data_IF_015545224521
#
_entry.id   IF_015545224521
#
_cell.length_a   1.000
_cell.length_b   1.000
_cell.length_c   1.000
_cell.angle_alpha   90.00
_cell.angle_beta   90.00
_cell.angle_gamma   90.00
#
_symmetry.space_group_name_H-M   'P 1'
#
loop_
_entity.id
_entity.type
_entity.pdbx_description
1 polymer ?
#
# COMPACT_ATOMS: atom_id res chain seq x y z
N UNK A 1 40.53 35.02 -45.69
CA UNK A 1 39.72 35.65 -45.10
C UNK A 1 38.22 34.58 -44.46
N UNK A 2 38.11 34.85 -43.11
CA UNK A 2 36.88 34.80 -42.64
C UNK A 2 36.74 34.21 -40.84
N UNK A 3 37.29 35.09 -40.08
CA UNK A 3 37.28 34.96 -38.69
C UNK A 3 35.81 34.74 -38.36
N UNK A 4 35.26 33.76 -37.56
CA UNK A 4 34.43 33.09 -37.08
C UNK A 4 34.50 33.79 -35.35
N UNK A 5 33.73 35.42 -35.30
CA UNK A 5 33.67 35.59 -33.72
C UNK A 5 32.68 34.75 -32.59
N UNK A 6 33.24 34.17 -31.64
CA UNK A 6 32.86 33.69 -30.65
C UNK A 6 32.37 34.50 -29.62
N UNK A 7 31.12 35.01 -29.55
CA UNK A 7 30.24 35.47 -28.45
C UNK A 7 30.78 35.08 -26.94
N UNK A 8 31.56 34.89 -26.39
CA UNK A 8 31.21 34.62 -24.84
C UNK A 8 30.58 35.11 -24.03
N UNK A 9 29.35 34.94 -23.80
CA UNK A 9 28.13 35.45 -22.88
C UNK A 9 29.10 35.30 -21.40
N UNK A 10 29.51 36.22 -20.87
CA UNK A 10 30.12 36.06 -19.66
C UNK A 10 28.67 36.37 -19.00
N UNK A 11 27.82 34.92 -18.62
CA UNK A 11 26.78 34.97 -17.45
C UNK A 11 27.39 34.92 -16.58
N UNK A 12 26.69 36.35 -15.33
CA UNK A 12 27.26 36.44 -14.04
C UNK A 12 26.03 35.76 -12.91
N UNK A 13 27.27 35.36 -11.93
CA UNK A 13 26.74 33.99 -11.06
C UNK A 13 25.37 34.54 -10.26
N UNK A 14 25.31 35.95 -9.99
CA UNK A 14 23.96 36.38 -9.74
C UNK A 14 22.40 36.66 -10.47
N UNK A 15 22.30 36.16 -11.39
CA UNK A 15 21.69 35.72 -12.49
C UNK A 15 20.68 34.74 -12.24
N UNK A 16 21.71 33.88 -12.48
CA UNK A 16 21.40 32.61 -11.94
C UNK A 16 20.38 32.04 -10.29
N UNK A 17 21.23 32.50 -9.93
CA UNK A 17 20.33 32.31 -8.50
C UNK A 17 19.16 33.14 -8.46
N UNK A 18 18.70 33.98 -8.87
CA UNK A 18 17.31 34.16 -8.81
C UNK A 18 15.92 33.81 -9.70
N UNK A 19 16.79 32.90 -11.02
CA UNK A 19 16.45 32.50 -11.88
C UNK A 19 15.44 31.05 -10.99
N UNK A 20 16.45 30.76 -10.17
CA UNK A 20 16.17 29.01 -9.61
C UNK A 20 15.35 30.02 -8.29
N UNK A 21 15.48 30.48 -7.70
CA UNK A 21 14.22 31.43 -6.28
C UNK A 21 13.25 31.09 -7.42
N UNK A 22 13.13 32.09 -8.57
CA UNK A 22 11.55 32.02 -9.22
C UNK A 22 10.66 30.52 -9.69
N UNK A 23 11.62 30.03 -9.93
CA UNK A 23 10.93 28.71 -10.63
C UNK A 23 10.78 27.92 -8.78
N UNK A 24 10.56 27.56 -8.09
CA UNK A 24 10.71 27.26 -6.92
C UNK A 24 9.14 27.71 -6.35
N UNK A 25 8.81 29.29 -5.84
CA UNK A 25 7.92 29.70 -5.83
C UNK A 25 6.68 29.76 -6.29
N UNK A 26 6.49 29.38 -8.05
CA UNK A 26 5.69 28.76 -9.18
C UNK A 26 5.34 27.45 -8.76
N UNK A 27 6.61 26.63 -8.68
CA UNK A 27 6.19 25.08 -8.00
C UNK A 27 4.74 24.94 -6.95
N UNK A 28 5.21 26.23 -6.05
CA UNK A 28 4.23 26.03 -4.70
C UNK A 28 2.91 26.20 -4.75
N UNK A 29 2.95 27.43 -5.87
CA UNK A 29 1.65 28.20 -5.46
C UNK A 29 0.79 27.51 -6.88
N UNK A 30 1.29 26.21 -7.36
CA UNK A 30 0.74 25.21 -9.02
C UNK A 30 0.12 24.02 -7.68
N UNK A 31 1.14 23.44 -6.78
CA UNK A 31 0.85 22.60 -6.10
C UNK A 31 0.15 22.98 -4.95
N UNK A 32 -0.44 23.95 -4.42
CA UNK A 32 -1.53 24.39 -3.56
C UNK A 32 -3.08 23.72 -3.77
N UNK A 33 -3.26 23.63 -5.16
CA UNK A 33 -4.26 23.95 -5.64
C UNK A 33 -5.06 22.74 -5.73
N UNK A 34 -4.66 20.98 -6.35
CA UNK A 34 -4.92 20.16 -6.63
C UNK A 34 -5.11 18.91 -5.30
N UNK A 35 -4.83 19.18 -4.12
CA UNK A 35 -5.45 18.44 -2.97
C UNK A 35 -7.33 18.11 -2.79
N UNK A 36 -8.02 18.96 -3.44
CA UNK A 36 -9.39 18.68 -3.45
C UNK A 36 -9.98 18.07 -4.48
N UNK A 37 -9.32 16.78 -4.83
CA UNK A 37 -10.16 16.02 -5.34
C UNK A 37 -10.83 15.23 -4.43
N UNK A 38 -12.25 15.48 -4.25
CA UNK A 38 -13.02 14.53 -3.66
C UNK A 38 -12.95 13.20 -4.86
N UNK A 39 -12.23 12.09 -4.08
CA UNK A 39 -12.20 10.89 -4.23
C UNK A 39 -13.78 10.57 -5.12
N UNK A 40 -13.98 10.89 -6.35
CA UNK A 40 -15.00 10.08 -6.74
C UNK A 40 -14.90 8.64 -6.03
N UNK A 41 -16.12 8.44 -5.12
CA UNK A 41 -16.36 7.23 -4.58
C UNK A 41 -17.22 6.49 -5.58
N UNK A 42 -16.41 5.66 -6.33
CA UNK A 42 -16.76 4.60 -7.35
C UNK A 42 -16.91 3.37 -6.09
N UNK A 43 -18.53 3.12 -6.39
CA UNK A 43 -19.33 3.15 -5.44
C UNK A 43 -19.35 1.11 -5.44
N UNK A 44 -18.14 0.89 -4.49
CA UNK A 44 -17.50 -0.92 -4.51
C UNK A 44 -18.34 -1.60 -4.58
N UNK A 45 -19.81 -1.47 -3.97
CA UNK A 45 -21.06 -2.68 -3.55
C UNK A 45 -21.97 -2.46 -5.29
N UNK A 46 -21.86 -1.22 -5.37
CA UNK A 46 -23.07 -1.39 -6.92
C UNK A 46 -24.45 -0.88 -6.12
N UNK A 47 -24.53 -0.36 -4.92
CA UNK A 47 -25.72 0.42 -3.91
C UNK A 47 -26.10 1.90 -4.39
N UNK A 48 -25.54 2.42 -5.32
CA UNK A 48 -25.27 3.67 -5.47
C UNK A 48 -26.71 4.30 -5.53
N UNK A 49 -27.99 3.90 -5.68
CA UNK A 49 -29.27 4.37 -5.37
C UNK A 49 -30.36 4.18 -3.84
N UNK A 50 -29.46 3.62 -2.66
CA UNK A 50 -29.85 3.73 -1.54
C UNK A 50 -29.49 4.18 -0.44
N UNK A 51 -30.02 5.35 0.30
CA UNK A 51 -29.68 5.72 1.16
C UNK A 51 -29.40 4.83 2.44
N UNK A 52 -28.03 5.28 2.96
CA UNK A 52 -27.77 4.40 3.86
C UNK A 52 -27.60 5.12 5.78
N UNK A 53 -28.82 4.22 6.51
CA UNK A 53 -28.78 4.83 7.94
C UNK A 53 -27.52 4.79 7.88
N UNK A 54 -26.88 5.87 9.65
CA UNK A 54 -25.87 6.30 10.28
C UNK A 54 -25.15 4.52 9.92
N UNK A 55 -25.73 3.85 10.53
CA UNK A 55 -24.89 2.71 11.47
C UNK A 55 -24.23 1.81 9.87
N UNK A 56 -25.23 1.76 8.89
CA UNK A 56 -24.96 1.38 7.12
C UNK A 56 -23.77 1.87 7.00
N UNK A 57 -23.20 3.50 6.90
CA UNK A 57 -22.27 4.00 6.30
C UNK A 57 -21.34 4.20 7.32
N UNK A 58 -21.22 3.85 8.28
CA UNK A 58 -20.49 3.42 9.85
C UNK A 58 -19.87 1.71 9.31
N UNK A 59 -20.52 0.95 8.75
CA UNK A 59 -19.97 -0.55 8.54
C UNK A 59 -19.25 -0.09 7.14
N UNK A 60 -19.40 0.84 6.06
CA UNK A 60 -18.93 1.13 4.52
C UNK A 60 -17.71 1.77 5.07
N UNK A 61 -17.41 2.79 6.28
CA UNK A 61 -16.64 3.62 6.26
C UNK A 61 -15.26 2.33 7.26
N UNK A 62 -15.99 1.24 7.50
CA UNK A 62 -14.60 0.08 7.95
C UNK A 62 -13.59 -0.45 6.63
N UNK A 63 -14.66 -0.04 5.43
CA UNK A 63 -13.40 -0.52 4.37
C UNK A 63 -12.67 -0.36 3.87
N UNK A 64 -12.87 1.43 3.69
CA UNK A 64 -11.86 2.43 3.00
C UNK A 64 -11.22 3.90 3.71
N UNK A 65 -11.99 4.29 4.81
CA UNK A 65 -11.33 5.14 5.61
C UNK A 65 -9.71 4.87 5.95
N UNK A 66 -9.01 5.98 6.01
CA UNK A 66 -7.45 6.00 6.71
C UNK A 66 -8.26 5.66 8.18
N UNK A 67 -6.76 4.40 8.69
CA UNK A 67 -7.29 3.16 10.03
C UNK A 67 -8.13 2.77 10.26
N UNK A 68 -9.26 2.78 9.44
CA UNK A 68 -10.64 1.63 9.50
C UNK A 68 -9.30 -0.08 9.17
N UNK A 69 -10.40 -0.70 9.59
CA UNK A 69 -10.56 -2.52 9.47
C UNK A 69 -9.44 -2.35 8.24
N UNK A 70 -10.60 -2.46 7.36
CA UNK A 70 -10.13 -2.91 5.93
C UNK A 70 -8.59 -1.90 5.43
N UNK A 71 -8.57 -0.91 5.46
CA UNK A 71 -7.00 -0.05 5.31
C UNK A 71 -5.91 -1.14 6.27
N UNK A 72 -5.77 -0.96 7.85
CA UNK A 72 -4.63 -1.81 8.40
C UNK A 72 -4.64 -3.44 8.15
N UNK A 73 -5.62 -4.01 7.51
CA UNK A 73 -5.25 -5.60 7.06
C UNK A 73 -4.86 -5.37 5.83
N UNK A 74 -5.00 -4.29 4.54
CA UNK A 74 -4.22 -4.16 3.28
C UNK A 74 -3.07 -3.38 3.69
N UNK A 75 -2.60 -2.86 4.82
CA UNK A 75 -1.37 -2.23 5.04
C UNK A 75 -0.27 -3.52 5.95
N UNK A 76 -1.32 -3.97 6.20
CA UNK A 76 -0.20 -5.61 7.25
C UNK A 76 0.16 -6.67 5.93
N UNK A 77 -0.98 -6.64 4.60
CA UNK A 77 -0.29 -7.29 3.43
C UNK A 77 0.99 -7.07 3.14
N UNK A 78 0.89 -5.28 3.49
CA UNK A 78 1.93 -4.62 2.20
C UNK A 78 3.48 -4.82 3.37
N UNK A 79 3.15 -4.81 4.67
CA UNK A 79 4.34 -4.81 5.73
C UNK A 79 4.75 -6.27 5.55
N UNK A 80 3.67 -7.83 5.25
CA UNK A 80 4.26 -9.01 5.06
C UNK A 80 5.03 -9.35 3.63
N UNK A 81 4.91 -8.93 2.76
CA UNK A 81 5.37 -8.73 1.51
C UNK A 81 6.49 -8.10 1.89
N UNK A 82 7.24 -7.02 2.71
CA UNK A 82 8.12 -6.72 2.67
C UNK A 82 8.97 -7.01 4.08
N UNK A 83 8.63 -8.03 4.52
CA UNK A 83 9.06 -9.08 5.52
C UNK A 83 10.04 -9.66 4.53
N UNK A 84 8.84 -10.52 4.50
CA UNK A 84 9.40 -12.01 3.18
C UNK A 84 10.06 -11.45 2.12
N UNK A 85 10.34 -10.21 1.57
CA UNK A 85 11.74 -9.62 0.65
C UNK A 85 12.94 -9.71 1.48
N UNK A 86 12.37 -9.49 3.04
CA UNK A 86 13.66 -8.83 3.97
C UNK A 86 14.51 -10.53 4.44
N UNK A 87 13.53 -11.51 4.83
CA UNK A 87 14.01 -12.91 4.95
C UNK A 87 14.52 -13.34 3.75
N UNK A 88 14.48 -12.94 2.15
CA UNK A 88 15.00 -13.70 0.64
C UNK A 88 16.40 -13.16 1.43
N UNK A 89 16.36 -12.14 1.60
CA UNK A 89 17.94 -11.15 1.48
C UNK A 89 18.74 -11.56 2.61
N UNK A 90 17.94 -11.58 3.78
CA UNK A 90 18.80 -12.50 4.60
C UNK A 90 19.59 -13.85 4.46
N UNK A 91 18.52 -14.65 4.30
CA UNK A 91 18.64 -16.01 4.07
C UNK A 91 19.82 -15.96 2.41
N UNK A 92 19.89 -15.10 1.71
CA UNK A 92 21.17 -15.32 1.02
C UNK A 92 22.59 -14.36 1.63
N UNK A 93 22.02 -13.84 2.17
CA UNK A 93 23.70 -13.45 2.86
C UNK A 93 24.61 -14.38 4.01
N UNK A 94 23.56 -15.14 4.55
CA UNK A 94 23.63 -16.22 5.66
C UNK A 94 24.59 -17.53 4.67
N UNK A 95 23.60 -17.82 3.30
CA UNK A 95 24.32 -18.59 2.60
C UNK A 95 25.80 -18.37 2.00
N UNK A 96 25.92 -16.95 1.78
CA UNK A 96 27.77 -16.35 1.45
C UNK A 96 28.28 -16.11 2.12
N UNK A 97 27.73 -15.96 4.04
CA UNK A 97 29.21 -15.89 5.17
C UNK A 97 29.39 -17.32 5.30
N UNK A 98 28.52 -18.27 4.97
CA UNK A 98 28.68 -19.66 5.47
C UNK A 98 29.48 -20.08 4.31
N UNK A 99 28.90 -20.22 2.74
CA UNK A 99 30.16 -20.33 1.96
C UNK A 99 31.60 -19.86 2.19
N UNK A 100 31.52 -18.82 2.53
CA UNK A 100 32.77 -17.86 2.47
C UNK A 100 33.97 -18.49 3.77
N UNK A 101 32.79 -19.08 5.08
CA UNK A 101 33.40 -19.45 6.43
C UNK A 101 33.78 -20.85 5.91
N UNK A 102 33.27 -21.50 5.08
CA UNK A 102 33.51 -22.96 5.00
C UNK A 102 34.69 -22.77 3.86
N UNK A 103 34.93 -22.26 3.21
CA UNK A 103 36.00 -22.01 1.91
C UNK A 103 37.36 -21.41 3.04
N UNK A 104 37.23 -20.72 4.15
CA UNK A 104 38.61 -20.19 5.28
C UNK A 104 38.99 -21.31 6.37
N UNK A 105 37.94 -22.44 6.50
CA UNK A 105 38.09 -23.72 7.04
C UNK A 105 38.65 -24.94 6.51
N UNK A 106 38.43 -24.59 5.19
CA UNK A 106 39.38 -25.69 4.03
C UNK A 106 38.22 -26.83 3.99
N UNK A 107 37.41 -26.54 4.51
CA UNK A 107 36.06 -28.05 4.51
C UNK A 107 34.54 -27.04 3.22
N UNK A 108 35.02 -26.89 2.44
CA UNK A 108 34.06 -26.01 1.43
C UNK A 108 32.54 -26.80 1.23
N UNK A 109 32.04 -28.35 1.75
CA UNK A 109 31.38 -28.69 1.97
C UNK A 109 30.77 -29.10 3.27
N UNK A 110 31.36 -28.66 4.44
CA UNK A 110 30.11 -28.49 5.47
C UNK A 110 29.54 -27.38 5.72
N UNK A 111 28.24 -27.37 5.95
CA UNK A 111 27.43 -26.77 6.95
C UNK A 111 27.69 -26.31 7.99
N UNK A 112 27.69 -25.01 8.56
CA UNK A 112 27.88 -24.66 9.88
C UNK A 112 26.71 -24.19 10.36
N UNK A 113 25.53 -23.41 9.66
CA UNK A 113 24.53 -22.50 9.88
C UNK A 113 23.48 -23.37 9.86
N UNK A 114 23.49 -24.61 8.92
CA UNK A 114 22.31 -25.25 8.36
C UNK A 114 20.22 -25.82 9.30
N UNK A 115 21.13 -25.46 10.61
CA UNK A 115 19.75 -25.11 11.27
C UNK A 115 18.99 -23.97 11.27
N UNK A 116 20.04 -22.81 11.01
CA UNK A 116 19.44 -21.51 11.10
C UNK A 116 18.78 -21.06 10.09
N UNK A 117 19.59 -21.81 8.69
CA UNK A 117 18.86 -21.83 7.32
C UNK A 117 17.76 -22.53 7.26
N UNK A 118 18.00 -23.46 7.74
CA UNK A 118 16.19 -23.63 8.02
C UNK A 118 14.73 -23.20 8.75
N UNK A 119 16.00 -22.42 9.81
CA UNK A 119 14.29 -21.96 10.67
C UNK A 119 14.37 -20.52 9.79
N UNK A 120 14.78 -20.04 8.90
CA UNK A 120 15.07 -18.44 8.54
C UNK A 120 13.88 -19.36 6.87
N UNK A 121 14.43 -20.48 6.43
CA UNK A 121 13.48 -21.00 5.52
C UNK A 121 11.57 -21.60 5.83
N UNK A 122 11.62 -21.69 7.18
CA UNK A 122 10.38 -21.67 7.58
C UNK A 122 9.85 -20.49 8.05
N UNK A 123 10.60 -19.95 8.43
CA UNK A 123 9.98 -18.20 9.30
C UNK A 123 9.39 -17.74 7.60
N UNK A 124 10.15 -17.97 6.29
CA UNK A 124 9.46 -17.10 5.11
C UNK A 124 8.05 -17.69 4.53
N UNK A 125 8.46 -19.51 4.94
CA UNK A 125 7.13 -19.81 4.25
C UNK A 125 5.59 -19.37 5.48
N UNK A 126 6.02 -19.06 6.61
CA UNK A 126 4.93 -18.70 7.63
C UNK A 126 4.61 -17.38 7.25
N UNK A 127 5.41 -16.31 6.74
CA UNK A 127 5.08 -15.11 6.01
C UNK A 127 4.65 -15.13 4.76
N UNK A 128 4.68 -16.02 4.15
CA UNK A 128 3.86 -16.18 2.74
C UNK A 128 2.48 -16.66 2.69
N UNK A 129 2.46 -17.66 4.21
CA UNK A 129 0.45 -18.04 4.48
C UNK A 129 0.46 -16.97 5.01
N UNK A 130 0.97 -16.12 6.01
CA UNK A 130 0.68 -14.95 6.53
C UNK A 130 -0.16 -14.02 5.83
N UNK A 131 0.52 -13.87 4.70
CA UNK A 131 0.10 -12.96 3.81
C UNK A 131 -1.24 -13.40 3.41
N UNK A 132 -1.38 -14.69 3.06
CA UNK A 132 -2.62 -15.12 1.82
C UNK A 132 -3.77 -15.46 3.30
N UNK A 133 -3.65 -15.57 4.35
CA UNK A 133 -4.51 -15.66 5.26
C UNK A 133 -5.20 -13.97 5.55
N UNK A 134 -4.15 -13.10 5.46
CA UNK A 134 -4.54 -11.69 5.69
C UNK A 134 -5.35 -11.00 4.44
N UNK A 135 -4.57 -11.55 3.48
CA UNK A 135 -5.41 -11.17 2.13
C UNK A 135 -6.92 -12.06 2.05
N UNK A 136 -6.86 -13.04 2.34
CA UNK A 136 -8.40 -13.73 2.47
C UNK A 136 -8.90 -12.68 3.21
N UNK A 137 -8.98 -12.44 4.59
CA UNK A 137 -9.48 -12.16 5.30
C UNK A 137 -9.91 -10.48 5.34
N UNK A 138 -9.33 -9.71 4.44
CA UNK A 138 -9.73 -9.18 3.91
C UNK A 138 -11.03 -8.55 2.88
N UNK A 139 -11.12 -9.91 1.93
CA UNK A 139 -11.79 -10.51 0.97
C UNK A 139 -13.03 -10.67 1.75
N UNK A 140 -13.04 -11.62 2.53
CA UNK A 140 -14.12 -11.99 3.64
C UNK A 140 -14.55 -10.81 4.47
N UNK A 141 -14.16 -10.10 4.70
CA UNK A 141 -14.54 -8.59 5.47
C UNK A 141 -15.27 -7.99 4.46
N UNK A 142 -15.11 -7.66 3.12
CA UNK A 142 -15.32 -6.99 1.89
C UNK A 142 -17.31 -7.26 1.67
N UNK A 143 -17.11 -8.94 1.63
CA UNK A 143 -18.11 -10.02 1.35
C UNK A 143 -18.88 -9.58 2.71
N UNK A 144 -18.31 -10.18 3.53
CA UNK A 144 -19.36 -9.73 4.75
C UNK A 144 -20.56 -8.51 5.25
N UNK A 145 -19.35 -7.46 5.12
CA UNK A 145 -19.97 -6.44 4.94
C UNK A 145 -21.58 -5.55 4.35
N UNK A 146 -20.95 -6.42 2.66
CA UNK A 146 -21.69 -6.68 1.34
C UNK A 146 -22.82 -7.71 2.21
N UNK A 147 -22.43 -8.82 2.30
CA UNK A 147 -23.55 -9.80 3.15
C UNK A 147 -25.10 -8.62 3.97
N UNK A 148 -24.49 -8.47 4.97
CA UNK A 148 -25.09 -7.78 5.81
C UNK A 148 -25.80 -6.39 5.40
N UNK A 149 -25.31 -6.02 4.46
CA UNK A 149 -25.87 -4.32 3.99
C UNK A 149 -27.34 -4.87 3.06
N UNK A 150 -27.08 -6.31 2.53
CA UNK A 150 -27.84 -6.55 1.46
C UNK A 150 -29.31 -7.33 2.53
N UNK A 151 -28.58 -7.75 3.60
CA UNK A 151 -29.76 -8.55 4.26
C UNK A 151 -30.81 -7.32 4.75
N UNK A 152 -30.35 -6.19 5.53
CA UNK A 152 -30.53 -4.91 6.19
C UNK A 152 -31.70 -4.55 5.00
N UNK A 153 -31.15 -4.48 3.69
CA UNK A 153 -32.44 -3.70 3.01
C UNK A 153 -33.82 -4.71 2.47
N UNK A 154 -33.39 -5.78 2.97
CA UNK A 154 -34.60 -7.35 2.38
C UNK A 154 -35.21 -7.00 3.90
N UNK A 155 -35.16 -6.40 4.98
CA UNK A 155 -35.48 -6.68 6.06
C UNK A 155 -36.28 -5.32 6.33
N UNK A 156 -35.75 -3.48 5.71
CA UNK A 156 -37.02 -2.75 5.66
C UNK A 156 -37.66 -2.80 4.66
N UNK A 157 -38.00 -3.66 3.62
CA UNK A 157 -38.77 -3.17 2.47
C UNK A 157 -40.32 -4.14 3.16
N UNK A 158 -40.18 -4.80 4.35
CA UNK A 158 -41.31 -5.40 4.69
C UNK A 158 -41.51 -4.90 5.99
N UNK A 159 -41.08 -3.30 6.30
CA UNK A 159 -42.00 -2.59 7.17
C UNK A 159 -43.00 -1.75 6.57
N UNK A 160 -42.65 -1.51 5.21
CA UNK A 160 -43.38 -0.09 4.88
C UNK A 160 -44.60 -0.32 4.14
N UNK A 161 -45.19 -1.78 4.50
CA UNK A 161 -46.25 -2.60 3.70
C UNK A 161 -47.72 -2.14 4.64
N UNK A 162 -47.13 -1.80 6.10
CA UNK A 162 -48.42 -1.92 7.06
C UNK A 162 -49.08 -1.04 7.95
N UNK A 163 -48.97 0.44 6.89
CA UNK A 163 -49.30 1.55 7.86
C UNK A 163 -50.77 1.95 6.18
N UNK A 164 -51.68 1.70 6.21
CA UNK A 164 -53.25 2.40 5.67
C UNK A 164 -53.99 1.19 5.69
N UNK A 165 -54.51 1.04 7.03
CA UNK A 165 -56.08 0.15 6.95
C UNK A 165 -56.54 1.15 8.73
N UNK A 166 -56.94 2.05 8.78
CA UNK A 166 -58.27 2.56 9.60
C UNK A 166 -58.57 4.04 9.19
#
# INVERSE_FOLDING_TARGET
MSQVKEKAVKLSRGTLIRGWLLTAVAAFALGASTNCQMQAQEDPLGMSNRKFTREETMLLNMLHSKGSVGYLILESVRLSKESTRSLEKALFRLREIEKSYAKSKGQPDTRYLATTELKMVQAKQHSEELEGFTSDCFHVLKSSIKETLLDASLKGEGKAGKVTAK
#
